data_IF_433304627591
#
_entry.id   IF_433304627591
#
_cell.length_a   1.000
_cell.length_b   1.000
_cell.length_c   1.000
_cell.angle_alpha   90.00
_cell.angle_beta   90.00
_cell.angle_gamma   90.00
#
_symmetry.space_group_name_H-M   'P 1'
#
loop_
_entity.id
_entity.type
_entity.pdbx_description
1 polymer ?
#
# COMPACT_ATOMS: atom_id res chain seq x y z
N UNK A 1 2.87 -15.73 -1.11
CA UNK A 1 2.22 -16.16 -2.21
C UNK A 1 3.36 -15.50 -3.09
N UNK A 2 3.69 -15.57 -4.56
CA UNK A 2 4.39 -15.23 -5.03
C UNK A 2 3.85 -14.67 -6.37
N UNK A 3 4.41 -13.54 -7.44
CA UNK A 3 4.17 -12.95 -8.31
C UNK A 3 3.90 -14.15 -9.50
N UNK A 4 4.50 -15.17 -9.61
CA UNK A 4 4.19 -16.07 -10.29
C UNK A 4 3.14 -16.84 -10.31
N UNK A 5 2.48 -16.28 -8.94
CA UNK A 5 1.01 -17.18 -8.99
C UNK A 5 -0.25 -16.34 -9.64
N UNK A 6 0.39 -15.02 -9.52
CA UNK A 6 -0.57 -13.92 -9.65
C UNK A 6 -0.13 -14.30 -11.31
N UNK A 7 0.96 -14.13 -11.92
CA UNK A 7 0.60 -14.68 -13.00
C UNK A 7 0.00 -15.83 -13.75
N UNK A 8 -0.06 -16.73 -13.31
CA UNK A 8 -0.95 -17.90 -13.63
C UNK A 8 -2.08 -17.71 -13.38
N UNK A 9 -2.94 -17.13 -12.29
CA UNK A 9 -4.27 -16.65 -12.03
C UNK A 9 -4.50 -16.11 -13.18
N UNK A 10 -3.74 -15.22 -13.69
CA UNK A 10 -4.77 -14.12 -14.63
C UNK A 10 -4.55 -14.28 -15.97
N UNK A 11 -3.37 -15.36 -16.09
CA UNK A 11 -3.26 -16.27 -17.70
C UNK A 11 -4.52 -16.88 -17.77
N UNK A 12 -4.96 -17.29 -16.99
CA UNK A 12 -6.47 -18.29 -17.25
C UNK A 12 -7.56 -17.60 -16.58
N UNK A 13 -8.00 -16.26 -16.92
CA UNK A 13 -8.90 -15.55 -16.44
C UNK A 13 -9.03 -15.08 -17.81
N UNK A 14 -10.62 -15.25 -18.29
CA UNK A 14 -11.42 -15.18 -19.86
C UNK A 14 -11.55 -13.44 -20.04
N UNK A 15 -11.53 -13.43 -21.47
CA UNK A 15 -11.18 -12.10 -22.13
C UNK A 15 -12.91 -12.05 -22.19
N UNK A 16 -13.22 -10.36 -22.08
CA UNK A 16 -12.68 -9.05 -22.29
C UNK A 16 -11.84 -9.13 -20.81
N UNK A 17 -11.93 -9.66 -19.84
CA UNK A 17 -11.53 -9.55 -18.43
C UNK A 17 -10.32 -9.51 -17.86
N UNK A 18 -9.38 -10.71 -18.67
CA UNK A 18 -8.03 -10.85 -18.43
C UNK A 18 -7.53 -9.48 -19.03
N UNK A 19 -7.76 -8.57 -20.33
CA UNK A 19 -7.14 -7.46 -20.65
C UNK A 19 -7.35 -6.67 -19.73
N UNK A 20 -8.55 -6.61 -18.89
CA UNK A 20 -8.84 -5.45 -18.15
C UNK A 20 -8.18 -5.42 -16.87
N UNK A 21 -7.96 -6.60 -16.63
CA UNK A 21 -7.09 -6.72 -15.24
C UNK A 21 -5.51 -6.60 -15.63
N UNK A 22 -5.33 -6.59 -16.62
CA UNK A 22 -4.08 -6.48 -17.06
C UNK A 22 -3.51 -5.01 -16.95
N UNK A 23 -4.77 -4.30 -17.96
CA UNK A 23 -4.12 -2.50 -17.59
C UNK A 23 -4.21 -1.99 -16.21
N UNK A 24 -5.41 -2.59 -15.20
CA UNK A 24 -5.07 -2.19 -13.97
C UNK A 24 -4.01 -2.74 -13.25
N UNK A 25 -3.44 -3.75 -13.27
CA UNK A 25 -2.06 -4.23 -12.67
C UNK A 25 -1.04 -3.48 -12.94
N UNK A 26 -1.32 -3.11 -14.44
CA UNK A 26 0.03 -1.93 -15.04
C UNK A 26 0.12 -1.06 -14.15
N UNK A 27 -0.76 -0.35 -14.31
CA UNK A 27 -1.18 0.72 -13.22
C UNK A 27 -0.87 0.52 -11.87
N UNK A 28 -1.55 -0.33 -11.49
CA UNK A 28 -0.69 -0.68 -9.65
C UNK A 28 1.02 -0.52 -9.49
N UNK A 29 1.75 -1.47 -10.42
CA UNK A 29 3.19 -1.32 -10.36
C UNK A 29 3.56 -0.31 -10.66
N UNK A 30 2.84 0.52 -11.70
CA UNK A 30 3.66 1.83 -11.55
C UNK A 30 3.47 2.57 -10.22
N UNK A 31 2.22 2.65 -9.55
CA UNK A 31 1.62 3.54 -8.11
C UNK A 31 1.79 2.83 -7.22
N UNK A 32 2.77 1.72 -7.28
CA UNK A 32 3.04 0.65 -5.84
C UNK A 32 4.37 -0.20 -6.06
N UNK A 33 5.21 0.94 -6.61
CA UNK A 33 6.56 0.27 -6.71
C UNK A 33 7.10 -0.40 -5.02
N UNK A 34 6.61 0.08 -4.18
CA UNK A 34 7.11 -0.42 -2.88
C UNK A 34 6.11 -1.88 -2.18
N UNK A 35 4.98 -2.07 -3.12
CA UNK A 35 4.12 -3.41 -2.68
C UNK A 35 4.53 -4.97 -3.31
N UNK A 36 4.32 -5.90 -2.43
CA UNK A 36 4.77 -7.34 -3.40
C UNK A 36 3.08 -7.55 -4.17
N UNK A 37 3.36 -8.60 -4.88
CA UNK A 37 2.66 -9.11 -5.61
C UNK A 37 1.84 -10.79 -5.65
N UNK A 38 0.62 -10.70 -4.65
CA UNK A 38 0.72 -12.00 -3.76
C UNK A 38 -1.08 -12.55 -4.15
N UNK A 39 -1.26 -13.88 -4.36
CA UNK A 39 -2.74 -14.25 -3.90
C UNK A 39 -3.29 -14.01 -2.78
N UNK A 40 -3.79 -13.05 -2.22
CA UNK A 40 -4.32 -13.07 -0.93
C UNK A 40 -6.12 -12.71 -0.77
N UNK A 41 -6.40 -13.85 0.28
CA UNK A 41 -8.14 -14.15 -0.32
C UNK A 41 -8.24 -14.61 -1.39
N UNK A 42 -7.52 -15.38 -2.00
CA UNK A 42 -7.99 -15.88 -3.07
C UNK A 42 -7.99 -15.16 -4.33
N UNK A 43 -7.51 -13.95 -4.51
CA UNK A 43 -7.20 -12.85 -5.32
C UNK A 43 -6.25 -12.78 -5.66
N UNK A 44 -5.92 -12.05 -6.94
CA UNK A 44 -4.54 -11.42 -7.67
C UNK A 44 -4.39 -10.32 -6.95
N UNK A 45 -3.19 -9.72 -5.90
CA UNK A 45 -3.70 -9.00 -4.73
C UNK A 45 -2.31 -7.94 -4.97
N UNK A 46 -2.08 -6.51 -3.81
CA UNK A 46 -0.89 -6.06 -4.26
C UNK A 46 -1.12 -5.36 -2.36
N UNK A 47 0.44 -5.73 -1.95
CA UNK A 47 0.20 -5.53 -0.51
C UNK A 47 2.08 -4.82 0.12
N UNK A 48 1.22 -4.18 1.12
CA UNK A 48 2.32 -3.55 1.45
C UNK A 48 1.85 -3.57 2.94
N UNK A 49 3.64 -4.33 3.50
CA UNK A 49 3.99 -5.10 4.32
C UNK A 49 3.25 -5.56 4.88
N UNK A 50 2.57 -6.69 4.19
CA UNK A 50 1.14 -7.89 4.60
C UNK A 50 0.12 -7.40 4.36
N UNK A 51 -0.52 -5.68 4.35
CA UNK A 51 -1.44 -5.44 4.29
C UNK A 51 -2.25 -5.48 2.89
N UNK A 52 -3.03 -5.73 2.52
CA UNK A 52 -3.94 -5.49 1.26
C UNK A 52 -3.92 -4.07 1.05
N UNK A 53 -3.85 -3.81 -0.30
CA UNK A 53 -3.57 -2.34 -0.95
C UNK A 53 -4.92 -2.50 -1.80
N UNK A 54 -4.51 -3.43 -2.74
CA UNK A 54 -5.66 -3.55 -3.98
C UNK A 54 -5.74 -4.92 -4.48
N UNK A 55 -6.72 -5.35 -5.15
CA UNK A 55 -7.04 -6.42 -5.53
C UNK A 55 -7.98 -6.31 -6.63
N UNK A 56 -7.85 -7.48 -7.45
CA UNK A 56 -8.79 -7.70 -8.70
C UNK A 56 -8.77 -9.12 -8.99
N UNK A 57 -9.84 -9.25 -9.47
CA UNK A 57 -10.83 -10.36 -10.00
C UNK A 57 -11.51 -10.67 -11.30
N UNK A 58 -11.86 -11.53 -12.08
CA UNK A 58 -12.68 -11.30 -13.48
C UNK A 58 -13.82 -12.35 -12.98
N UNK A 59 -14.87 -11.82 -13.36
CA UNK A 59 -16.58 -12.83 -13.27
C UNK A 59 -17.19 -12.95 -14.72
N UNK A 60 -18.11 -13.68 -14.43
CA UNK A 60 -19.04 -13.98 -15.73
C UNK A 60 -19.43 -12.52 -16.28
N UNK A 61 -20.20 -11.59 -15.89
CA UNK A 61 -20.78 -10.45 -16.34
C UNK A 61 -19.75 -9.25 -16.14
N UNK A 62 -18.73 -9.46 -15.42
CA UNK A 62 -18.29 -7.91 -14.98
C UNK A 62 -16.30 -8.26 -14.45
N UNK A 63 -15.62 -7.58 -14.51
CA UNK A 63 -14.61 -7.63 -13.80
C UNK A 63 -14.90 -6.63 -12.20
N UNK A 64 -14.15 -7.16 -11.18
CA UNK A 64 -14.14 -6.19 -10.10
C UNK A 64 -12.67 -5.86 -9.29
N UNK A 65 -12.67 -4.81 -8.99
CA UNK A 65 -11.53 -3.98 -8.21
C UNK A 65 -11.88 -4.06 -6.78
N UNK A 66 -10.89 -4.69 -5.75
CA UNK A 66 -10.87 -4.63 -4.44
C UNK A 66 -10.13 -3.70 -3.37
N UNK A 67 -10.39 -2.73 -3.37
CA UNK A 67 -9.96 -1.70 -1.84
C UNK A 67 -9.01 -2.34 -1.34
N UNK A 68 -9.52 -3.32 -0.62
CA UNK A 68 -8.70 -4.00 0.69
C UNK A 68 -9.02 -3.17 1.80
N UNK A 69 -10.34 -2.75 1.69
CA UNK A 69 -10.85 -1.88 2.96
C UNK A 69 -12.25 -2.17 3.00
N UNK A 70 -12.75 -2.08 4.03
CA UNK A 70 -14.53 -1.75 4.32
C UNK A 70 -14.82 -0.17 4.43
N UNK A 71 -13.45 0.68 4.88
CA UNK A 71 -13.43 1.97 4.80
C UNK A 71 -14.58 2.80 3.43
N UNK A 72 -15.04 3.89 3.84
CA UNK A 72 -15.73 4.65 2.93
C UNK A 72 -14.57 5.51 2.26
N UNK A 73 -14.72 6.11 1.50
CA UNK A 73 -13.80 6.85 0.42
C UNK A 73 -14.89 8.16 0.14
N UNK A 74 -15.03 9.26 1.11
CA UNK A 74 -15.92 10.25 0.90
C UNK A 74 -15.49 11.09 -0.34
N UNK A 75 -14.35 11.26 -0.62
CA UNK A 75 -13.50 12.01 -1.82
C UNK A 75 -13.60 11.22 -3.30
N UNK A 76 -14.40 9.57 -3.38
CA UNK A 76 -14.39 9.04 -3.73
C UNK A 76 -15.83 8.91 -4.56
N UNK A 77 -16.80 9.60 -3.63
CA UNK A 77 -17.90 9.26 -3.37
C UNK A 77 -18.53 9.19 -5.34
N UNK A 78 -18.54 10.55 -5.34
CA UNK A 78 -19.01 11.30 -6.93
C UNK A 78 -18.64 10.43 -8.00
N UNK A 79 -17.07 10.27 -8.07
CA UNK A 79 -16.22 8.94 -9.13
C UNK A 79 -16.95 7.94 -9.10
N UNK A 80 -17.17 7.32 -8.17
CA UNK A 80 -17.84 5.86 -7.88
C UNK A 80 -19.19 5.44 -8.24
N UNK A 81 -19.86 6.39 -8.65
CA UNK A 81 -21.51 6.76 -8.00
C UNK A 81 -21.77 5.85 -9.39
N UNK A 82 -21.35 5.66 -10.55
CA UNK A 82 -21.57 5.30 -11.66
C UNK A 82 -21.36 3.77 -11.91
N UNK A 83 -20.51 2.99 -10.91
CA UNK A 83 -20.09 1.57 -10.51
C UNK A 83 -20.75 1.43 -9.87
N UNK A 84 -21.68 -0.36 -10.18
CA UNK A 84 -21.96 -1.10 -9.33
C UNK A 84 -21.02 -1.32 -7.88
N UNK A 85 -21.28 -1.75 -6.74
CA UNK A 85 -20.61 -1.54 -6.08
C UNK A 85 -21.24 -2.89 -4.68
N UNK A 86 -19.95 -3.29 -3.90
CA UNK A 86 -20.08 -4.03 -2.46
C UNK A 86 -19.95 -3.27 -1.68
N UNK A 87 -19.62 -3.10 -0.09
CA UNK A 87 -18.99 -3.09 0.74
C UNK A 87 -17.38 -3.18 0.24
N UNK A 88 -16.94 -4.14 -0.17
CA UNK A 88 -15.74 -4.14 -0.17
C UNK A 88 -14.93 -4.42 -1.79
N UNK A 89 -15.79 -4.35 -3.28
CA UNK A 89 -15.48 -4.36 -4.29
C UNK A 89 -16.33 -3.42 -5.39
N UNK A 90 -15.80 -2.87 -5.89
CA UNK A 90 -16.30 -2.01 -7.18
C UNK A 90 -16.18 -3.06 -8.53
N UNK A 91 -17.23 -3.06 -8.83
CA UNK A 91 -17.77 -3.52 -10.38
C UNK A 91 -17.48 -2.79 -11.39
N UNK A 92 -16.61 -3.11 -12.54
CA UNK A 92 -16.75 -2.46 -13.82
C UNK A 92 -16.93 -3.55 -15.28
N UNK A 93 -17.16 -2.84 -16.02
CA UNK A 93 -17.69 -3.19 -17.59
C UNK A 93 -16.20 -4.01 -18.11
N UNK A 94 -15.91 -5.09 -17.96
CA UNK A 94 -14.86 -5.89 -18.75
C UNK A 94 -13.95 -5.09 -19.89
N UNK A 95 -15.38 -4.33 -21.00
CA UNK A 95 -14.71 -4.17 -22.08
C UNK A 95 -13.95 -2.59 -21.94
N UNK A 96 -14.55 -1.71 -21.04
CA UNK A 96 -14.59 -0.35 -20.87
C UNK A 96 -13.33 -0.24 -19.48
N UNK A 97 -13.08 -0.98 -18.89
CA UNK A 97 -12.31 -1.02 -17.56
C UNK A 97 -12.51 0.02 -16.49
N UNK A 98 -11.38 -0.31 -15.80
CA UNK A 98 -11.18 1.19 -14.93
C UNK A 98 -10.11 2.46 -14.67
N UNK A 99 -11.28 3.44 -15.08
CA UNK A 99 -10.19 4.31 -15.34
C UNK A 99 -8.45 4.41 -14.29
N UNK A 100 -7.44 4.56 -14.96
CA UNK A 100 -6.19 4.53 -14.45
C UNK A 100 -5.92 5.67 -13.29
N UNK A 101 -6.54 7.15 -13.71
CA UNK A 101 -6.75 8.04 -12.69
C UNK A 101 -7.34 7.72 -11.46
N UNK A 102 -8.66 6.93 -11.55
CA UNK A 102 -9.33 6.52 -10.57
C UNK A 102 -8.75 5.39 -9.56
N UNK A 103 -8.08 4.73 -10.40
CA UNK A 103 -7.10 3.47 -9.67
C UNK A 103 -6.26 4.34 -8.41
N UNK A 104 -5.53 5.16 -9.01
CA UNK A 104 -4.27 5.82 -8.32
C UNK A 104 -5.07 6.49 -7.22
N UNK A 105 -6.54 7.24 -7.36
CA UNK A 105 -6.77 7.91 -6.35
C UNK A 105 -6.94 6.88 -5.07
N UNK A 106 -8.07 5.58 -5.65
CA UNK A 106 -8.40 4.42 -4.85
C UNK A 106 -7.01 4.04 -4.19
N UNK A 107 -5.81 3.90 -4.82
CA UNK A 107 -4.98 3.44 -4.07
C UNK A 107 -4.00 4.34 -3.18
N UNK A 108 -4.11 5.80 -3.20
CA UNK A 108 -3.81 6.78 -2.37
C UNK A 108 -4.96 6.59 -1.23
N UNK A 109 -5.87 6.71 -1.09
CA UNK A 109 -7.24 6.82 -0.39
C UNK A 109 -7.16 5.48 0.92
N UNK A 110 -6.54 4.31 0.11
CA UNK A 110 -6.38 3.19 0.50
C UNK A 110 -5.01 3.36 1.36
N UNK A 111 -4.25 4.00 1.31
CA UNK A 111 -2.70 4.17 1.99
C UNK A 111 -3.07 4.86 3.39
N UNK A 112 -3.94 6.14 2.86
CA UNK A 112 -4.49 6.90 4.14
C UNK A 112 -5.17 6.29 5.04
N UNK A 113 -6.12 5.30 4.52
CA UNK A 113 -6.42 4.23 5.51
C UNK A 113 -5.73 3.66 6.16
N UNK A 114 -4.67 3.01 5.63
CA UNK A 114 -3.75 2.29 6.14
C UNK A 114 -3.04 3.16 7.38
N UNK A 115 -2.41 4.15 6.56
CA UNK A 115 -1.62 5.10 7.89
C UNK A 115 -2.37 5.42 9.03
N UNK A 116 -3.81 5.29 9.14
CA UNK A 116 -4.54 6.11 10.16
C UNK A 116 -4.94 4.96 11.29
N UNK A 117 -4.54 3.61 10.89
CA UNK A 117 -3.82 2.51 11.68
C UNK A 117 -3.16 2.37 12.67
N UNK A 118 -2.59 2.99 12.45
CA UNK A 118 -1.21 3.55 13.35
C UNK A 118 -0.75 4.91 14.06
N UNK A 119 -0.56 4.74 15.27
CA UNK A 119 0.01 3.34 15.85
C UNK A 119 -0.88 2.39 16.51
N UNK A 120 -0.32 1.24 16.58
CA UNK A 120 -1.70 0.41 16.98
C UNK A 120 -1.78 0.49 18.58
N UNK A 121 -3.26 -0.36 19.14
CA UNK A 121 -2.97 -0.29 20.43
C UNK A 121 -1.58 -0.75 21.29
N UNK A 122 -1.33 -1.81 20.70
CA UNK A 122 0.22 -2.03 21.45
C UNK A 122 1.53 -1.06 21.05
N UNK A 123 1.21 0.09 20.45
CA UNK A 123 2.13 0.93 20.43
C UNK A 123 2.91 1.08 19.26
N UNK A 124 2.79 0.00 18.04
CA UNK A 124 3.45 -0.33 17.08
C UNK A 124 3.27 0.92 16.11
N UNK A 125 4.03 1.50 15.42
CA UNK A 125 4.04 2.70 14.70
C UNK A 125 4.58 2.36 12.92
N UNK A 126 3.49 2.71 12.10
CA UNK A 126 4.46 2.45 10.50
C UNK A 126 3.83 3.66 10.02
N UNK A 127 4.08 4.27 8.89
CA UNK A 127 4.07 4.94 8.04
C UNK A 127 4.07 4.80 6.77
N UNK A 128 3.34 4.46 5.80
CA UNK A 128 3.73 4.67 4.05
C UNK A 128 3.63 5.77 3.43
N UNK A 129 4.57 6.07 2.53
CA UNK A 129 4.23 7.05 1.34
C UNK A 129 3.13 6.38 0.44
N UNK A 130 2.79 7.16 -0.65
CA UNK A 130 1.48 7.23 -1.57
C UNK A 130 2.09 6.20 -2.43
N UNK A 131 3.41 5.66 -2.86
CA UNK A 131 4.09 4.53 -3.77
C UNK A 131 4.12 3.44 -3.11
N UNK A 132 3.79 3.14 -1.59
CA UNK A 132 4.07 2.07 -0.73
C UNK A 132 5.12 1.79 0.00
N UNK A 133 6.09 2.51 -0.14
CA UNK A 133 7.20 2.19 0.50
C UNK A 133 7.04 2.76 1.86
N UNK A 134 7.46 1.82 3.41
CA UNK A 134 7.40 2.63 4.43
C UNK A 134 8.29 4.29 4.30
N UNK A 135 7.88 4.97 4.95
CA UNK A 135 8.27 6.06 5.39
C UNK A 135 8.85 6.50 6.95
N UNK A 136 8.38 5.46 7.87
CA UNK A 136 8.71 5.60 8.97
C UNK A 136 8.20 4.50 9.96
N UNK A 137 9.05 3.82 10.43
CA UNK A 137 8.81 2.82 11.67
C UNK A 137 8.92 2.88 12.81
N UNK A 138 8.94 2.53 14.18
CA UNK A 138 8.88 2.79 15.40
C UNK A 138 7.99 2.16 16.24
N UNK A 139 8.37 3.10 17.86
CA UNK A 139 6.93 2.33 18.58
C UNK A 139 6.94 3.84 19.38
N UNK A 140 5.56 3.40 20.06
CA UNK A 140 5.18 4.43 20.89
C UNK A 140 5.03 4.03 22.13
N UNK A 141 5.48 4.76 23.37
CA UNK A 141 4.92 4.31 24.90
C UNK A 141 4.44 5.40 25.19
N UNK A 142 3.04 5.39 25.93
CA UNK A 142 2.37 6.44 26.87
C UNK A 142 2.58 7.99 25.63
N UNK A 143 2.39 7.82 24.46
CA UNK A 143 2.45 8.74 23.30
C UNK A 143 3.16 9.35 22.93
N UNK A 144 4.62 8.83 23.60
CA UNK A 144 5.91 9.37 22.94
C UNK A 144 6.23 8.29 22.18
N UNK A 145 7.25 8.98 21.27
CA UNK A 145 8.30 8.11 20.61
C UNK A 145 9.09 7.44 22.02
N UNK A 146 9.30 6.49 21.74
CA UNK A 146 10.47 4.99 22.34
C UNK A 146 11.20 4.02 21.59
N UNK A 147 11.91 3.79 21.92
CA UNK A 147 12.95 2.90 21.41
C UNK A 147 13.39 3.36 20.29
N UNK A 148 14.19 2.06 18.98
CA UNK A 148 14.42 2.33 18.02
C UNK A 148 13.15 2.68 17.10
N UNK A 149 14.21 3.36 16.11
CA UNK A 149 13.00 4.15 15.15
C UNK A 149 14.32 4.34 13.54
N UNK A 150 13.46 4.40 12.69
CA UNK A 150 13.82 4.64 10.99
C UNK A 150 12.75 4.91 10.42
N UNK A 151 13.70 6.01 9.74
CA UNK A 151 12.78 6.47 8.46
C UNK A 151 13.42 6.44 7.28
N UNK A 152 12.42 6.20 6.19
CA UNK A 152 13.21 5.58 5.03
C UNK A 152 12.56 6.68 3.47
N UNK A 153 12.82 6.80 2.60
CA UNK A 153 12.85 7.73 1.39
C UNK A 153 11.81 7.23 0.37
N UNK A 154 11.29 7.86 -0.57
CA UNK A 154 9.89 7.31 -1.08
C UNK A 154 10.89 6.19 -1.88
N UNK A 155 11.97 6.27 -2.22
CA UNK A 155 12.35 4.46 -2.98
C UNK A 155 13.30 3.76 -2.31
N UNK A 156 12.38 3.66 -1.20
CA UNK A 156 12.77 2.74 0.10
C UNK A 156 14.29 2.70 0.47
N UNK A 157 14.69 3.71 0.47
CA UNK A 157 16.31 3.68 0.95
C UNK A 157 16.24 3.90 2.28
N UNK A 158 16.73 3.60 3.19
CA UNK A 158 16.93 3.93 4.63
C UNK A 158 17.97 6.01 4.50
N UNK A 159 17.27 6.40 5.01
CA UNK A 159 17.09 8.16 5.40
C UNK A 159 18.03 8.04 6.79
N UNK A 160 17.56 7.42 7.48
CA UNK A 160 17.77 7.90 9.36
C UNK A 160 17.21 7.04 10.14
N UNK A 161 18.17 7.00 10.93
CA UNK A 161 17.74 5.51 12.26
C UNK A 161 18.32 6.08 13.38
N UNK A 162 17.64 6.18 14.59
CA UNK A 162 17.52 6.54 16.17
C UNK A 162 17.41 6.05 16.76
N UNK A 163 17.68 6.47 18.30
CA UNK A 163 16.64 5.75 19.67
C UNK A 163 15.94 7.05 20.08
N UNK A 164 14.83 6.65 20.50
CA UNK A 164 13.84 7.40 21.54
C UNK A 164 13.88 6.98 22.79
N UNK A 165 13.59 7.93 23.83
CA UNK A 165 13.62 7.86 25.07
C UNK A 165 12.15 8.76 25.91
N UNK A 166 11.22 8.34 25.97
CA UNK A 166 10.31 9.26 26.39
C UNK A 166 9.76 10.62 25.63
N UNK A 167 10.15 10.29 24.18
CA UNK A 167 9.41 11.31 23.41
C UNK A 167 11.84 11.99 22.86
N UNK A 168 12.43 11.78 23.77
CA UNK A 168 13.65 12.84 23.62
C UNK A 168 14.99 11.67 22.80
N UNK A 169 15.89 12.15 21.91
CA UNK A 169 16.49 11.40 21.16
C UNK A 169 17.64 10.86 22.18
N UNK A 170 18.31 9.89 21.86
CA UNK A 170 19.41 9.37 22.85
C UNK A 170 19.51 8.33 22.09
N UNK A 171 21.47 8.01 22.39
CA UNK A 171 22.01 6.83 21.83
C UNK A 171 22.45 7.70 19.92
N UNK A 172 22.94 6.56 19.67
CA UNK A 172 23.69 6.79 18.15
C UNK A 172 22.52 7.55 17.29
N UNK A 173 22.19 8.27 16.59
CA UNK A 173 21.82 8.83 15.56
C UNK A 173 22.71 8.40 14.11
N UNK A 174 21.90 8.50 13.22
CA UNK A 174 22.56 7.92 12.00
C UNK A 174 21.72 8.41 11.09
N UNK A 175 22.22 9.18 10.03
CA UNK A 175 22.21 9.79 8.43
C UNK A 175 22.75 9.03 7.24
N UNK A 176 21.83 8.46 6.47
CA UNK A 176 22.60 8.01 5.44
C UNK A 176 22.49 8.19 4.31
N UNK A 177 23.29 8.35 3.02
CA UNK A 177 22.58 9.30 1.56
C UNK A 177 21.68 8.10 1.05
N UNK A 178 21.86 8.37 -0.37
CA UNK A 178 21.00 7.24 -1.19
C UNK A 178 21.58 5.73 -1.55
N UNK A 179 22.70 6.00 -1.56
CA UNK A 179 23.56 4.64 -1.84
C UNK A 179 23.75 3.99 -0.30
N UNK A 180 23.05 4.61 0.74
CA UNK A 180 23.21 3.53 1.86
C UNK A 180 24.76 3.78 2.44
N UNK A 181 25.46 4.74 2.58
CA UNK A 181 26.45 5.10 3.17
C UNK A 181 26.17 6.19 3.95
N UNK A 182 26.55 6.47 5.35
CA UNK A 182 26.78 6.92 6.32
C UNK A 182 27.49 8.48 6.36
N UNK A 183 26.70 9.17 6.34
CA UNK A 183 27.13 10.49 6.16
C UNK A 183 27.02 11.52 7.25
N UNK A 184 26.37 11.26 8.11
CA UNK A 184 26.40 11.47 9.93
C UNK A 184 25.70 10.76 10.66
N UNK A 185 26.66 11.05 12.10
CA UNK A 185 26.36 10.23 13.20
C UNK A 185 26.43 11.12 14.10
N UNK A 186 25.91 11.25 15.31
CA UNK A 186 25.58 12.02 16.23
C UNK A 186 25.18 11.14 17.67
N UNK A 187 25.98 11.58 18.95
CA UNK A 187 25.25 11.03 19.67
C UNK A 187 24.80 11.91 20.95
N UNK A 188 23.52 11.39 21.38
CA UNK A 188 22.64 12.06 22.36
C UNK A 188 22.28 11.00 23.85
#
# INVERSE_FOLDING_TARGET
MSKKEVDARIAKMPEPGRSAVKKIRKVLQAALPGATEEIYYGIPSFLIDGIGVAGFDVYKDHSSYFPMSGAEFPELKVALKKYKRTRGSIHFDSKVGLPAPLVKKLVKARIKDINSRFPTKAGLSKSFYDNGYLQSEGKFKNHKLHGAWKWYRKDGTVMRTGQFKDGVQTGVWRTYDRQGKLVKETQF
#
